data_IF_390063594584
#
_entry.id   IF_390063594584
#
_cell.length_a   1.000
_cell.length_b   1.000
_cell.length_c   1.000
_cell.angle_alpha   90.00
_cell.angle_beta   90.00
_cell.angle_gamma   90.00
#
_symmetry.space_group_name_H-M   'P 1'
#
loop_
_entity.id
_entity.type
_entity.pdbx_description
1 polymer ?
#
# COMPACT_ATOMS: atom_id res chain seq x y z
N UNK A 1 32.91 -45.38 32.51
CA UNK A 1 33.24 -44.51 31.45
C UNK A 1 32.48 -43.86 30.99
N UNK A 2 31.48 -43.97 31.43
CA UNK A 2 30.06 -43.41 30.73
C UNK A 2 29.52 -42.68 31.62
N UNK A 3 29.28 -41.26 32.04
CA UNK A 3 28.64 -40.16 32.70
C UNK A 3 27.62 -39.31 32.10
N UNK A 4 26.36 -38.69 32.79
CA UNK A 4 25.76 -38.07 32.15
C UNK A 4 26.41 -37.36 31.54
N UNK A 5 27.18 -36.24 31.90
CA UNK A 5 28.04 -35.04 31.40
C UNK A 5 28.50 -36.09 29.62
N UNK A 6 29.38 -36.83 29.53
CA UNK A 6 29.65 -37.84 28.50
C UNK A 6 28.42 -37.90 27.50
N UNK A 7 27.34 -38.70 27.84
CA UNK A 7 26.40 -38.46 27.06
C UNK A 7 25.33 -37.60 26.61
N UNK A 8 25.18 -36.40 27.43
CA UNK A 8 24.83 -35.42 27.32
C UNK A 8 25.80 -34.29 25.97
N UNK A 9 27.12 -34.57 25.72
CA UNK A 9 28.18 -34.34 24.80
C UNK A 9 27.62 -35.17 23.57
N UNK A 10 27.73 -36.21 23.61
CA UNK A 10 27.53 -36.88 22.53
C UNK A 10 25.95 -36.85 21.79
N UNK A 11 25.14 -36.46 22.49
CA UNK A 11 23.62 -36.03 22.30
C UNK A 11 23.64 -34.97 21.47
N UNK A 12 24.36 -34.39 21.80
CA UNK A 12 24.75 -32.55 21.26
C UNK A 12 25.28 -32.41 19.91
N UNK A 13 26.01 -33.54 19.85
CA UNK A 13 26.42 -33.86 17.86
C UNK A 13 25.56 -34.37 17.22
N UNK A 14 24.04 -34.54 17.72
CA UNK A 14 23.24 -35.00 17.10
C UNK A 14 22.34 -34.12 16.58
N UNK A 15 21.73 -33.61 15.55
CA UNK A 15 21.00 -33.44 14.90
C UNK A 15 19.67 -33.43 15.25
N UNK A 16 18.77 -32.89 16.51
CA UNK A 16 17.75 -32.74 17.65
C UNK A 16 16.29 -33.19 16.04
N UNK A 17 16.55 -33.04 15.22
CA UNK A 17 15.14 -32.63 13.85
C UNK A 17 15.22 -34.38 13.27
N UNK A 18 16.22 -35.27 13.41
CA UNK A 18 16.81 -36.35 12.87
C UNK A 18 15.47 -37.36 12.03
N UNK A 19 14.89 -37.53 12.88
CA UNK A 19 13.40 -38.38 12.84
C UNK A 19 12.56 -37.57 11.83
N UNK A 20 12.13 -36.06 12.24
CA UNK A 20 11.38 -35.20 11.54
C UNK A 20 11.93 -35.11 9.98
N UNK A 21 13.12 -35.08 9.47
CA UNK A 21 13.65 -34.62 8.52
C UNK A 21 13.36 -35.97 7.66
N UNK A 22 13.79 -37.58 8.23
CA UNK A 22 13.75 -38.88 7.51
C UNK A 22 12.29 -38.67 7.50
N UNK A 23 11.36 -38.32 8.67
CA UNK A 23 9.56 -38.78 7.96
C UNK A 23 9.24 -37.67 7.02
N UNK A 24 9.64 -36.68 6.96
CA UNK A 24 9.57 -35.88 5.89
C UNK A 24 9.95 -36.38 3.96
N UNK A 25 11.09 -36.35 4.28
CA UNK A 25 11.76 -37.47 2.98
C UNK A 25 11.34 -38.32 2.48
N UNK A 26 10.62 -39.37 3.42
CA UNK A 26 9.45 -40.49 3.26
C UNK A 26 8.29 -40.47 2.75
N UNK A 27 8.08 -39.20 3.17
CA UNK A 27 6.69 -38.60 2.28
C UNK A 27 7.15 -37.66 0.92
N UNK A 28 8.56 -38.10 0.83
CA UNK A 28 8.56 -37.26 -0.87
C UNK A 28 8.72 -35.79 -0.68
N UNK A 29 8.27 -35.70 0.79
CA UNK A 29 9.00 -33.85 0.71
C UNK A 29 7.52 -33.16 0.84
N UNK A 30 6.18 -33.74 1.31
CA UNK A 30 5.20 -33.37 1.03
C UNK A 30 4.25 -33.24 2.14
N UNK A 31 4.52 -34.37 3.46
CA UNK A 31 3.76 -34.35 4.76
C UNK A 31 4.69 -32.65 5.69
N UNK A 32 3.53 -31.78 5.27
CA UNK A 32 3.38 -30.57 6.28
C UNK A 32 3.94 -30.66 8.26
N UNK A 33 3.17 -31.99 8.51
CA UNK A 33 3.23 -32.30 9.68
C UNK A 33 4.24 -32.96 10.61
N UNK A 34 5.53 -32.97 9.92
CA UNK A 34 6.78 -33.20 10.35
C UNK A 34 7.31 -32.17 9.71
N UNK A 35 7.14 -31.15 9.51
CA UNK A 35 8.28 -30.16 9.69
C UNK A 35 7.79 -29.07 11.15
N UNK A 36 9.05 -28.83 11.49
CA UNK A 36 9.81 -27.83 12.95
C UNK A 36 9.13 -26.50 13.05
N UNK A 37 8.60 -26.23 13.92
CA UNK A 37 7.96 -25.00 14.18
C UNK A 37 8.08 -24.75 15.82
N UNK A 38 7.83 -23.68 16.17
CA UNK A 38 7.54 -22.60 17.58
C UNK A 38 9.22 -23.21 18.30
N UNK A 39 9.08 -23.63 19.46
CA UNK A 39 10.32 -24.02 20.04
C UNK A 39 11.89 -24.65 19.34
N UNK A 40 10.65 -25.74 18.93
CA UNK A 40 11.54 -26.93 18.02
C UNK A 40 12.18 -26.10 16.45
N UNK A 41 11.62 -25.27 15.56
CA UNK A 41 12.59 -24.82 14.83
C UNK A 41 13.53 -23.83 15.51
N UNK A 42 12.97 -22.94 16.66
CA UNK A 42 13.78 -22.17 17.20
C UNK A 42 15.74 -22.85 17.64
N UNK A 43 15.32 -24.04 18.42
CA UNK A 43 16.41 -24.82 18.91
C UNK A 43 16.63 -25.65 17.84
N UNK A 44 15.95 -25.84 16.60
CA UNK A 44 17.05 -26.21 15.80
C UNK A 44 18.02 -25.40 14.46
N UNK A 45 17.33 -24.38 14.64
CA UNK A 45 18.45 -23.12 14.34
C UNK A 45 19.92 -22.76 14.94
N UNK A 46 19.50 -22.72 16.27
CA UNK A 46 20.09 -22.37 17.25
C UNK A 46 21.56 -23.68 17.19
N UNK A 47 21.29 -24.65 17.21
CA UNK A 47 21.78 -25.84 16.65
C UNK A 47 22.45 -26.17 15.60
N UNK A 48 21.72 -25.18 14.86
CA UNK A 48 22.42 -25.36 13.33
C UNK A 48 23.46 -23.84 13.40
N UNK A 49 23.43 -23.04 14.18
CA UNK A 49 24.64 -21.69 13.36
C UNK A 49 25.96 -22.28 14.21
N UNK A 50 26.23 -23.12 14.77
CA UNK A 50 27.47 -24.08 14.99
C UNK A 50 28.05 -24.73 14.06
N UNK A 51 27.34 -25.01 13.25
CA UNK A 51 27.42 -26.13 12.30
C UNK A 51 27.92 -25.94 10.53
N UNK A 52 28.71 -26.58 9.77
CA UNK A 52 28.41 -26.61 8.57
C UNK A 52 27.30 -27.37 8.42
N UNK A 53 25.95 -27.00 8.01
CA UNK A 53 24.86 -27.67 7.33
C UNK A 53 24.78 -28.38 5.84
N UNK A 54 24.68 -29.31 6.01
CA UNK A 54 24.36 -30.11 4.86
C UNK A 54 23.18 -29.05 3.79
N UNK A 55 23.04 -29.26 2.45
CA UNK A 55 21.94 -29.14 1.49
C UNK A 55 20.55 -29.59 2.25
N UNK A 56 20.35 -31.08 2.96
CA UNK A 56 19.41 -31.13 3.30
C UNK A 56 18.70 -30.54 4.45
N UNK A 57 19.49 -30.62 5.15
CA UNK A 57 19.56 -29.40 6.91
C UNK A 57 19.17 -28.40 6.53
N UNK A 58 19.75 -27.99 5.70
CA UNK A 58 19.60 -26.14 5.37
C UNK A 58 17.90 -26.61 4.51
N UNK A 59 17.57 -27.34 3.54
CA UNK A 59 16.77 -27.11 3.09
C UNK A 59 15.51 -27.44 4.06
N UNK A 60 15.11 -28.20 5.12
CA UNK A 60 14.51 -28.64 5.95
C UNK A 60 13.95 -27.49 6.81
N UNK A 61 15.04 -26.92 7.33
CA UNK A 61 14.78 -26.13 8.44
C UNK A 61 14.16 -24.54 7.40
N UNK A 62 14.28 -24.14 5.97
CA UNK A 62 14.10 -22.98 5.52
C UNK A 62 12.73 -23.32 5.20
N UNK A 63 12.44 -24.51 4.76
CA UNK A 63 11.00 -24.92 4.69
C UNK A 63 10.44 -25.13 6.05
N UNK A 64 10.41 -25.55 6.55
CA UNK A 64 10.35 -25.44 8.05
C UNK A 64 10.07 -23.53 8.63
N UNK A 65 10.71 -22.93 8.17
CA UNK A 65 10.49 -21.66 8.66
C UNK A 65 9.43 -20.65 8.02
N UNK A 66 9.68 -21.26 6.37
CA UNK A 66 8.56 -20.58 4.90
C UNK A 66 7.15 -21.36 5.71
N UNK A 67 6.83 -22.36 6.59
CA UNK A 67 5.80 -23.17 6.48
C UNK A 67 5.57 -22.18 7.62
N UNK A 68 5.76 -22.09 8.89
CA UNK A 68 5.97 -21.09 10.00
C UNK A 68 5.23 -19.96 9.51
N UNK A 69 6.29 -19.27 8.58
CA UNK A 69 5.56 -17.93 8.43
C UNK A 69 4.51 -17.64 7.59
N UNK A 70 3.82 -18.84 6.74
CA UNK A 70 3.19 -19.07 6.00
C UNK A 70 1.70 -19.10 7.45
N UNK A 71 2.24 -19.63 8.18
CA UNK A 71 1.04 -20.67 9.46
C UNK A 71 0.40 -19.43 10.12
N UNK A 72 1.58 -18.25 10.11
CA UNK A 72 1.21 -16.76 10.87
C UNK A 72 0.65 -15.90 10.29
N UNK A 73 0.45 -16.29 9.12
CA UNK A 73 -0.25 -14.89 8.07
C UNK A 73 -2.19 -15.11 8.13
N UNK A 74 -2.67 -14.34 7.69
CA UNK A 74 -3.97 -14.46 7.97
C UNK A 74 -4.60 -15.61 6.69
N UNK A 75 -5.71 -15.94 7.24
CA UNK A 75 -6.03 -17.00 6.71
C UNK A 75 -6.37 -17.02 4.98
N UNK A 76 -6.51 -15.83 4.22
CA UNK A 76 -6.14 -15.60 3.01
C UNK A 76 -4.97 -15.44 2.23
N UNK A 77 -3.90 -14.96 3.10
CA UNK A 77 -3.11 -15.38 2.57
C UNK A 77 -2.34 -16.12 2.96
N UNK A 78 -2.39 -16.78 4.01
CA UNK A 78 -1.84 -18.68 3.81
C UNK A 78 -2.71 -19.12 2.75
N UNK A 79 -3.91 -18.66 2.39
CA UNK A 79 -4.57 -19.86 1.18
C UNK A 79 -4.01 -19.31 0.18
N UNK A 80 -3.47 -18.01 -0.10
CA UNK A 80 -2.51 -17.55 -1.43
C UNK A 80 -1.13 -18.56 -1.56
N UNK A 81 -0.46 -18.59 -0.66
CA UNK A 81 0.61 -18.94 -0.45
C UNK A 81 0.87 -20.54 -0.72
N UNK A 82 -0.31 -21.10 -0.15
CA UNK A 82 -0.58 -22.60 -0.45
C UNK A 82 -0.58 -23.30 -1.68
N UNK A 83 -1.71 -22.28 -2.71
CA UNK A 83 -1.38 -22.33 -3.92
C UNK A 83 -0.48 -21.84 -4.79
N UNK A 84 0.44 -21.32 -4.34
CA UNK A 84 1.60 -21.09 -5.34
C UNK A 84 2.63 -21.68 -5.23
N UNK A 85 2.78 -22.26 -3.67
CA UNK A 85 3.57 -23.10 -2.87
C UNK A 85 4.53 -23.97 -3.54
N UNK A 86 4.07 -25.35 -4.79
CA UNK A 86 4.94 -25.70 -5.51
C UNK A 86 5.51 -25.19 -6.53
N UNK A 87 5.19 -24.04 -7.38
CA UNK A 87 5.73 -23.19 -8.13
C UNK A 87 7.64 -22.73 -7.25
N UNK A 88 6.71 -22.03 -6.26
CA UNK A 88 7.79 -21.08 -5.24
C UNK A 88 8.93 -22.04 -5.20
N UNK A 89 8.83 -23.53 -4.48
CA UNK A 89 9.44 -24.72 -4.21
C UNK A 89 10.47 -24.70 -5.49
N UNK A 90 10.03 -24.69 -6.44
CA UNK A 90 10.50 -25.25 -7.77
C UNK A 90 11.80 -23.86 -8.27
N UNK A 91 11.30 -22.87 -8.16
CA UNK A 91 11.98 -21.08 -8.17
C UNK A 91 13.05 -21.10 -7.30
N UNK A 92 13.40 -21.31 -5.87
CA UNK A 92 13.92 -21.06 -5.31
C UNK A 92 14.50 -22.04 -3.84
N UNK A 93 15.88 -22.28 -3.52
CA UNK A 93 15.91 -23.48 -2.40
C UNK A 93 15.60 -22.12 -1.44
N UNK A 94 15.67 -21.15 -1.36
CA UNK A 94 15.60 -20.16 0.23
C UNK A 94 14.27 -19.71 0.11
N UNK A 95 13.23 -20.72 0.37
CA UNK A 95 12.03 -20.53 0.67
C UNK A 95 11.11 -18.98 1.74
N UNK A 96 11.98 -19.59 2.64
CA UNK A 96 11.26 -18.78 3.81
C UNK A 96 11.87 -17.36 3.70
N UNK A 97 13.02 -17.06 3.22
CA UNK A 97 13.00 -15.43 2.49
C UNK A 97 12.63 -15.02 1.57
N UNK A 98 11.83 -15.76 0.63
CA UNK A 98 10.91 -15.58 -0.30
C UNK A 98 9.45 -15.17 0.44
N UNK A 99 9.34 -15.84 0.64
CA UNK A 99 7.97 -16.07 1.69
C UNK A 99 7.96 -14.12 2.34
N UNK A 100 9.21 -14.25 3.65
CA UNK A 100 9.38 -13.30 4.09
C UNK A 100 9.25 -11.87 3.41
N UNK A 101 10.13 -11.58 2.19
CA UNK A 101 10.34 -10.63 1.28
C UNK A 101 8.92 -10.25 0.76
N UNK A 102 8.21 -11.16 0.17
CA UNK A 102 6.45 -11.26 -0.20
C UNK A 102 6.02 -10.47 0.91
N UNK A 103 6.03 -10.74 2.29
CA UNK A 103 5.45 -10.27 3.12
C UNK A 103 5.96 -9.04 3.79
N UNK A 104 6.98 -8.21 3.39
CA UNK A 104 7.35 -7.36 3.61
C UNK A 104 6.39 -6.46 3.00
N UNK A 105 6.86 -6.70 1.25
CA UNK A 105 6.46 -5.98 0.51
C UNK A 105 4.70 -5.56 0.27
N UNK A 106 3.74 -7.00 0.24
CA UNK A 106 2.50 -7.44 0.64
C UNK A 106 1.91 -6.76 1.53
N UNK A 107 2.32 -7.19 2.98
CA UNK A 107 1.93 -7.48 4.31
C UNK A 107 0.81 -7.96 4.22
N UNK A 108 -0.14 -7.87 4.65
CA UNK A 108 -1.33 -8.80 5.12
C UNK A 108 -2.17 -9.06 4.10
N UNK A 109 -1.90 -8.31 3.03
CA UNK A 109 -2.87 -7.99 1.83
C UNK A 109 -3.22 -9.20 1.00
N UNK A 110 -4.08 -9.83 0.95
CA UNK A 110 -4.51 -10.98 -0.40
C UNK A 110 -4.38 -10.69 -1.46
N UNK A 111 -4.52 -9.46 -2.01
CA UNK A 111 -4.12 -8.50 -3.52
C UNK A 111 -2.87 -8.70 -3.56
N UNK A 112 -2.22 -7.80 -3.08
CA UNK A 112 -0.66 -7.49 -3.48
C UNK A 112 0.13 -9.13 -3.59
N UNK A 113 -0.48 -9.97 -2.32
CA UNK A 113 0.56 -11.25 -2.13
C UNK A 113 0.48 -11.73 -3.42
N UNK A 114 -1.24 -12.41 -3.99
CA UNK A 114 -1.17 -12.79 -5.39
C UNK A 114 -0.94 -12.34 -6.88
N UNK A 115 -0.37 -10.92 -6.52
CA UNK A 115 -0.18 -10.34 -7.44
C UNK A 115 1.59 -10.54 -7.57
N UNK A 116 2.35 -10.35 -6.26
CA UNK A 116 4.33 -10.67 -6.16
C UNK A 116 4.09 -11.96 -6.81
N UNK A 117 3.22 -12.94 -5.93
CA UNK A 117 3.22 -14.90 -5.99
C UNK A 117 3.05 -14.87 -7.74
N UNK A 118 2.39 -14.25 -8.29
CA UNK A 118 1.90 -14.23 -9.94
C UNK A 118 3.46 -13.90 -10.67
N UNK A 119 4.12 -12.43 -10.61
CA UNK A 119 4.64 -12.35 -11.25
C UNK A 119 5.93 -13.23 -11.07
N UNK A 120 6.73 -13.53 -9.69
CA UNK A 120 7.68 -14.50 -9.76
C UNK A 120 7.50 -15.71 -10.32
N UNK A 121 6.30 -16.08 -10.34
CA UNK A 121 5.69 -17.62 -10.75
C UNK A 121 6.25 -17.25 -12.78
N UNK A 122 4.85 -15.68 -13.03
CA UNK A 122 5.65 -15.75 -14.84
C UNK A 122 6.75 -15.45 -15.25
N UNK A 123 7.74 -14.61 -14.14
CA UNK A 123 9.48 -14.63 -14.45
C UNK A 123 10.37 -15.35 -15.05
N UNK A 124 9.44 -16.69 -14.47
CA UNK A 124 10.42 -18.28 -14.34
C UNK A 124 9.98 -18.37 -15.89
N UNK A 125 8.97 -17.85 -16.53
CA UNK A 125 8.82 -18.57 -17.84
C UNK A 125 9.44 -17.85 -18.99
N UNK A 126 10.44 -16.41 -18.46
CA UNK A 126 11.09 -15.70 -19.35
C UNK A 126 12.92 -15.95 -18.91
N UNK A 127 13.81 -15.99 -19.59
CA UNK A 127 15.23 -16.37 -19.08
C UNK A 127 15.87 -15.30 -17.99
N UNK A 128 15.46 -15.90 -16.27
CA UNK A 128 16.14 -14.87 -15.31
C UNK A 128 17.06 -15.75 -15.04
N UNK A 129 18.13 -15.66 -14.78
CA UNK A 129 19.27 -16.30 -13.89
C UNK A 129 19.42 -16.29 -12.73
N UNK A 130 18.87 -17.01 -11.57
CA UNK A 130 18.77 -16.97 -10.45
C UNK A 130 17.79 -16.18 -9.43
N UNK A 131 16.69 -16.32 -9.49
CA UNK A 131 15.36 -16.90 -8.40
C UNK A 131 15.69 -17.28 -7.40
N UNK A 132 16.94 -17.61 -6.55
CA UNK A 132 17.33 -17.66 -5.30
C UNK A 132 17.81 -16.81 -4.68
N UNK A 133 17.95 -15.64 -4.89
CA UNK A 133 18.00 -14.30 -3.78
C UNK A 133 16.24 -13.67 -3.38
N UNK A 134 16.29 -13.43 -2.12
CA UNK A 134 15.13 -12.87 -1.74
C UNK A 134 15.09 -11.15 -2.53
N UNK A 135 16.82 -10.71 -2.19
CA UNK A 135 16.52 -9.65 -3.49
C UNK A 135 15.93 -9.32 -4.79
N UNK A 136 15.87 -10.54 -5.46
CA UNK A 136 15.17 -10.70 -6.79
C UNK A 136 13.47 -10.45 -6.50
N UNK A 137 13.22 -10.31 -5.73
CA UNK A 137 11.35 -9.97 -5.34
C UNK A 137 11.58 -8.66 -4.79
N UNK A 138 12.32 -7.98 -4.76
CA UNK A 138 12.07 -6.50 -4.16
C UNK A 138 12.35 -5.54 -6.26
N UNK A 139 13.28 -6.39 -6.34
CA UNK A 139 13.36 -5.78 -7.65
C UNK A 139 12.12 -5.75 -8.86
N UNK A 140 11.44 -7.26 -9.06
CA UNK A 140 10.39 -7.38 -9.67
C UNK A 140 9.43 -6.77 -8.94
N UNK A 141 8.93 -6.15 -7.49
CA UNK A 141 7.91 -5.53 -7.42
C UNK A 141 8.36 -3.97 -7.54
N UNK A 142 9.31 -3.81 -7.48
CA UNK A 142 10.05 -2.29 -7.85
C UNK A 142 9.57 -1.99 -9.70
N UNK A 143 10.42 -3.22 -10.45
CA UNK A 143 9.91 -2.69 -11.55
C UNK A 143 8.56 -3.04 -12.39
N UNK A 144 7.79 -4.06 -11.74
CA UNK A 144 6.57 -4.03 -12.22
C UNK A 144 5.23 -3.88 -11.00
N UNK A 145 5.56 -3.56 -10.48
CA UNK A 145 4.28 -3.18 -9.23
C UNK A 145 4.22 -1.51 -9.08
N UNK A 146 5.35 -0.82 -8.90
CA UNK A 146 5.71 0.08 -8.23
C UNK A 146 5.94 1.19 -9.32
N UNK A 147 7.05 0.85 -10.42
CA UNK A 147 7.36 1.43 -11.44
C UNK A 147 5.94 1.83 -12.64
N UNK A 148 5.39 2.61 -12.78
CA UNK A 148 4.55 3.24 -13.82
C UNK A 148 3.00 2.28 -12.90
N UNK A 149 2.95 2.31 -11.57
CA UNK A 149 2.05 1.95 -11.42
C UNK A 149 0.71 2.01 -11.72
N UNK A 150 0.25 3.02 -12.15
CA UNK A 150 -1.34 4.01 -12.51
C UNK A 150 -1.52 2.92 -13.81
N UNK A 151 -0.60 2.17 -14.35
CA UNK A 151 -1.41 2.15 -15.60
C UNK A 151 -1.19 -0.30 -15.24
N UNK A 152 -0.64 -0.03 -14.43
CA UNK A 152 -0.88 -1.60 -14.22
C UNK A 152 -1.86 -1.81 -13.13
N UNK A 153 -2.56 -3.52 -13.23
CA UNK A 153 -3.38 -3.94 -12.90
C UNK A 153 -4.14 -3.14 -11.23
N UNK A 154 -2.83 -3.44 -10.88
CA UNK A 154 -2.43 -2.72 -9.20
C UNK A 154 -2.89 -1.45 -8.63
N UNK A 155 -2.99 -0.85 -9.97
CA UNK A 155 -3.22 1.01 -10.16
C UNK A 155 -4.14 1.63 -9.76
N UNK A 156 -5.65 0.11 -10.19
CA UNK A 156 -7.11 0.83 -9.97
C UNK A 156 -7.13 0.74 -8.38
N UNK A 157 -6.92 -0.29 -7.55
CA UNK A 157 -6.64 -0.51 -5.98
C UNK A 157 -6.12 0.47 -5.43
N UNK A 158 -4.64 1.12 -5.83
CA UNK A 158 -3.85 1.92 -5.50
C UNK A 158 -4.61 3.56 -5.82
N UNK A 159 -5.30 3.74 -6.42
CA UNK A 159 -6.55 5.05 -6.79
C UNK A 159 -7.07 4.93 -6.47
N UNK A 160 -7.44 3.65 -5.50
CA UNK A 160 -8.89 3.64 -4.87
C UNK A 160 -8.32 4.01 -3.45
N UNK A 161 -7.34 3.85 -3.03
CA UNK A 161 -6.74 4.03 -1.45
C UNK A 161 -6.25 5.80 -1.90
N UNK A 162 -5.52 6.09 -2.47
CA UNK A 162 -5.36 7.62 -2.87
C UNK A 162 -6.63 8.11 -2.43
N UNK A 163 -7.77 8.29 -3.85
CA UNK A 163 -9.43 8.81 -3.43
C UNK A 163 -9.44 8.66 -2.14
N UNK A 164 -9.12 7.68 -1.58
CA UNK A 164 -10.07 7.37 -0.10
C UNK A 164 -9.32 8.44 0.98
N UNK A 165 -8.25 8.88 0.70
CA UNK A 165 -7.58 10.00 1.16
C UNK A 165 -7.73 11.05 1.11
N UNK A 166 -7.57 11.57 -0.16
CA UNK A 166 -7.85 12.94 -0.79
C UNK A 166 -9.38 13.86 -0.49
N UNK A 167 -10.40 12.39 -0.76
CA UNK A 167 -11.80 13.33 -0.87
C UNK A 167 -11.93 13.02 0.39
N UNK A 168 -11.57 12.72 1.56
CA UNK A 168 -12.10 12.62 3.08
C UNK A 168 -11.97 14.17 3.70
N UNK A 169 -12.87 14.71 4.41
CA UNK A 169 -13.14 15.64 4.77
C UNK A 169 -12.18 16.38 5.18
N UNK A 170 -11.45 15.12 6.43
CA UNK A 170 -10.38 15.54 7.27
C UNK A 170 -8.67 14.76 6.31
N UNK A 171 -8.65 14.95 5.41
CA UNK A 171 -7.72 14.96 4.40
C UNK A 171 -6.32 15.18 5.08
N UNK A 172 -6.51 16.14 5.82
CA UNK A 172 -5.19 17.36 6.20
C UNK A 172 -4.31 16.14 7.55
N UNK A 173 -5.45 15.81 8.36
CA UNK A 173 -5.34 14.97 9.50
C UNK A 173 -4.79 13.67 8.79
N UNK A 174 -5.80 13.14 8.12
CA UNK A 174 -5.02 11.70 7.53
C UNK A 174 -3.78 11.69 6.85
N UNK A 175 -3.72 12.88 5.76
CA UNK A 175 -1.99 12.79 6.05
C UNK A 175 -0.96 13.03 6.71
N UNK A 176 -1.52 13.81 7.84
CA UNK A 176 -0.12 14.03 8.79
C UNK A 176 0.03 12.53 9.33
N UNK A 177 -1.36 12.36 10.17
CA UNK A 177 -1.16 10.89 10.50
C UNK A 177 -0.13 9.67 9.99
N UNK A 178 -0.50 9.58 8.69
CA UNK A 178 0.01 8.64 8.06
C UNK A 178 1.72 9.04 7.70
N UNK A 179 1.78 10.54 7.86
CA UNK A 179 3.19 10.87 7.50
C UNK A 179 3.82 10.58 9.07
N UNK A 180 3.33 10.55 9.70
CA UNK A 180 4.16 10.23 11.62
C UNK A 180 3.83 8.82 11.12
N UNK A 181 3.24 7.99 10.54
CA UNK A 181 3.35 6.40 10.27
C UNK A 181 4.95 5.69 9.48
N UNK A 182 5.18 6.47 8.33
CA UNK A 182 6.02 6.63 7.38
C UNK A 182 6.97 6.58 8.61
N UNK A 183 7.69 7.76 9.57
CA UNK A 183 8.73 8.03 10.18
C UNK A 183 8.75 7.18 11.58
N UNK A 184 7.83 6.60 11.84
CA UNK A 184 7.59 5.47 12.83
C UNK A 184 7.81 6.24 13.92
N UNK A 185 7.31 7.49 14.03
CA UNK A 185 6.72 8.73 15.54
C UNK A 185 5.93 8.40 15.87
N UNK A 186 5.20 7.67 16.32
CA UNK A 186 3.80 6.96 16.65
C UNK A 186 3.40 7.86 18.06
N UNK A 187 3.05 8.88 18.71
CA UNK A 187 2.38 9.05 19.56
C UNK A 187 0.40 8.70 19.57
N UNK A 188 0.94 7.52 20.49
CA UNK A 188 -0.86 6.21 19.95
C UNK A 188 -1.82 7.75 21.20
N UNK A 189 -2.72 7.95 20.62
CA UNK A 189 -3.93 8.14 21.12
C UNK A 189 -5.22 7.35 20.48
N UNK A 190 -5.30 6.33 21.31
CA UNK A 190 -6.19 5.03 20.79
C UNK A 190 -7.66 5.87 20.88
N UNK A 191 -8.43 6.82 21.20
CA UNK A 191 -9.59 7.74 20.74
C UNK A 191 -9.28 8.48 19.52
N UNK A 192 -8.52 8.56 18.52
CA UNK A 192 -8.22 9.50 17.09
C UNK A 192 -9.42 8.27 16.56
N UNK A 193 -10.43 8.94 15.29
CA UNK A 193 -11.11 8.07 14.23
C UNK A 193 -10.21 8.11 12.96
N UNK A 194 -9.28 8.58 13.09
CA UNK A 194 -8.66 9.40 11.84
C UNK A 194 -7.16 8.33 11.83
N UNK A 195 -7.16 7.59 12.56
CA UNK A 195 -6.34 6.44 13.05
C UNK A 195 -7.12 5.17 12.50
N UNK A 196 -8.11 4.98 12.92
CA UNK A 196 -9.06 4.00 12.61
C UNK A 196 -9.77 4.49 11.11
N UNK A 197 -9.70 5.12 10.60
CA UNK A 197 -9.82 5.32 9.46
C UNK A 197 -8.49 4.98 8.01
N UNK A 198 -7.56 5.57 8.55
CA UNK A 198 -6.20 4.81 8.08
C UNK A 198 -6.53 3.61 7.65
N UNK A 199 -6.54 2.98 8.98
CA UNK A 199 -6.27 1.41 9.13
C UNK A 199 -7.53 0.30 8.31
N UNK A 200 -8.29 0.82 8.59
CA UNK A 200 -9.36 0.76 7.42
C UNK A 200 -9.11 0.77 6.10
N UNK A 201 -8.61 1.71 5.64
CA UNK A 201 -8.08 1.72 4.34
C UNK A 201 -7.05 1.06 4.26
N UNK A 202 -6.43 0.52 5.22
CA UNK A 202 -4.89 -0.80 4.87
C UNK A 202 -3.99 0.14 4.51
N UNK A 203 -4.07 1.42 5.04
CA UNK A 203 -2.45 1.68 4.48
C UNK A 203 -1.60 1.58 6.09
N UNK A 204 -2.43 1.61 7.17
CA UNK A 204 -1.31 1.46 8.58
C UNK A 204 -1.67 0.02 8.89
N UNK A 205 -1.13 -0.58 9.87
CA UNK A 205 -1.58 -1.38 10.87
C UNK A 205 -0.82 -1.57 12.23
N UNK A 206 -1.64 -1.88 13.47
CA UNK A 206 -1.26 -1.97 14.41
C UNK A 206 -0.10 -2.78 14.93
N UNK A 207 1.28 -2.50 15.33
CA UNK A 207 2.28 -3.41 15.23
C UNK A 207 2.98 -3.27 16.62
N UNK A 208 2.22 -3.96 17.97
CA UNK A 208 3.08 -4.46 19.02
C UNK A 208 2.44 -2.46 19.94
N UNK A 209 1.36 -1.95 19.57
CA UNK A 209 0.79 -0.43 19.55
C UNK A 209 1.21 0.32 18.88
N UNK A 210 2.48 0.12 17.88
CA UNK A 210 3.16 1.23 17.30
C UNK A 210 1.80 1.33 16.22
N UNK A 211 1.62 2.57 15.64
CA UNK A 211 0.91 2.44 13.92
C UNK A 211 2.25 2.66 13.22
N UNK A 212 1.68 1.38 11.96
CA UNK A 212 3.19 1.59 10.78
C UNK A 212 2.79 1.28 9.82
N UNK A 213 3.47 1.47 8.77
CA UNK A 213 2.41 1.09 7.29
C UNK A 213 2.36 0.10 7.16
N UNK A 214 1.43 -0.85 6.29
CA UNK A 214 0.91 -1.72 6.47
C UNK A 214 1.62 -2.63 5.78
N UNK A 215 2.32 -2.37 4.56
CA UNK A 215 3.01 -2.48 3.61
C UNK A 215 4.10 -1.63 2.93
N UNK A 216 5.41 -2.60 2.08
CA UNK A 216 6.34 -1.83 1.43
C UNK A 216 5.95 -0.91 0.38
N UNK A 217 4.97 -1.68 -0.63
CA UNK A 217 4.52 -0.93 -1.45
C UNK A 217 3.88 -0.19 -1.50
N UNK A 218 2.91 0.06 -0.41
CA UNK A 218 2.52 1.57 -0.01
C UNK A 218 3.35 2.80 0.59
N UNK A 219 4.26 2.47 1.13
CA UNK A 219 5.22 3.15 1.96
C UNK A 219 6.03 3.35 0.52
N UNK A 220 6.51 2.69 -0.18
CA UNK A 220 7.23 3.10 -0.99
C UNK A 220 6.28 3.97 -2.40
N UNK A 221 5.45 4.15 -2.52
CA UNK A 221 4.40 4.70 -3.94
C UNK A 221 3.48 6.22 -2.99
N UNK A 222 3.32 6.04 -1.56
CA UNK A 222 2.21 6.91 -0.99
C UNK A 222 3.66 7.57 0.55
N UNK A 223 4.67 7.72 -0.19
CA UNK A 223 6.05 8.36 0.61
C UNK A 223 5.79 9.38 0.97
N UNK A 224 6.87 10.10 2.13
CA UNK A 224 7.09 10.96 2.40
C UNK A 224 7.30 12.44 1.44
N UNK A 225 7.58 12.48 0.28
CA UNK A 225 7.53 13.50 -0.79
C UNK A 225 6.11 13.84 -1.48
N UNK A 226 5.76 12.41 -1.43
CA UNK A 226 3.97 12.14 -2.11
C UNK A 226 3.35 12.94 -0.69
N UNK A 227 3.58 12.77 0.37
CA UNK A 227 2.23 13.56 1.58
C UNK A 227 2.76 14.75 1.31
N UNK A 228 3.79 15.29 1.51
CA UNK A 228 4.55 16.53 1.60
C UNK A 228 4.32 17.50 0.24
N UNK A 229 3.94 16.95 -1.01
CA UNK A 229 3.13 17.37 -2.40
C UNK A 229 1.84 17.73 -2.23
N UNK A 230 1.39 16.53 -1.44
CA UNK A 230 -0.08 16.47 -1.34
C UNK A 230 -0.53 17.79 -0.34
N UNK A 231 -0.20 17.94 1.14
CA UNK A 231 -0.30 18.45 2.29
C UNK A 231 0.14 20.27 1.41
N UNK A 232 1.34 20.15 0.63
CA UNK A 232 1.79 21.51 -0.06
C UNK A 232 0.50 21.86 -0.97
N UNK A 233 -0.48 20.55 -1.59
CA UNK A 233 -1.08 21.49 -3.04
C UNK A 233 -2.88 21.82 -1.62
N UNK A 234 -2.44 23.63 -2.44
CA UNK A 234 -2.94 24.16 -1.49
C UNK A 234 -4.69 23.86 -1.84
N UNK A 235 -5.41 23.71 -1.22
CA UNK A 235 -7.28 23.72 -1.26
C UNK A 235 -7.54 25.30 -2.13
N UNK A 236 -7.43 25.40 -3.35
CA UNK A 236 -8.10 26.49 -4.01
C UNK A 236 -10.07 26.57 -3.36
N UNK A 237 -9.57 27.68 -2.52
CA UNK A 237 -11.09 27.79 -1.85
C UNK A 237 -11.38 29.56 -2.89
N UNK A 238 -12.21 29.25 -3.77
CA UNK A 238 -12.74 29.75 -4.38
C UNK A 238 -14.14 30.86 -3.76
N UNK A 239 -13.58 32.80 -3.73
CA UNK A 239 -14.89 33.09 -2.88
C UNK A 239 -14.70 32.90 -1.22
N UNK A 240 -13.55 32.42 -0.81
CA UNK A 240 -13.71 32.28 0.55
C UNK A 240 -14.52 30.86 1.43
N UNK A 241 -15.77 30.68 0.67
CA UNK A 241 -16.07 29.49 0.69
C UNK A 241 -16.26 28.08 0.12
N UNK A 242 -15.95 27.80 -1.22
CA UNK A 242 -15.73 27.25 -2.29
C UNK A 242 -14.70 26.36 -2.67
N UNK A 243 -14.61 24.73 -1.44
CA UNK A 243 -13.57 24.17 -1.81
C UNK A 243 -13.30 23.32 -3.15
N UNK A 244 -12.91 23.59 -3.94
CA UNK A 244 -12.22 23.29 -5.63
C UNK A 244 -11.96 21.28 -4.85
N UNK A 245 -12.66 20.73 -5.55
CA UNK A 245 -12.64 19.23 -5.39
C UNK A 245 -12.19 18.98 -6.75
N UNK A 246 -12.05 19.60 -7.96
CA UNK A 246 -11.43 18.91 -9.00
C UNK A 246 -11.42 20.17 -10.41
N UNK A 247 -10.64 20.52 -11.23
CA UNK A 247 -10.71 21.04 -12.29
C UNK A 247 -12.04 19.75 -13.39
N UNK A 248 -13.38 21.01 -14.30
CA UNK A 248 -13.52 19.73 -15.05
C UNK A 248 -13.34 20.62 -16.50
N UNK A 249 -13.37 21.85 -17.23
CA UNK A 249 -12.49 22.32 -18.22
C UNK A 249 -12.28 23.65 -18.06
N UNK A 250 -11.52 24.30 -18.89
CA UNK A 250 -10.98 25.01 -19.47
C UNK A 250 -11.44 25.97 -20.88
N UNK A 251 -12.71 26.74 -20.67
CA UNK A 251 -12.83 27.39 -22.34
C UNK A 251 -12.97 29.03 -22.18
N UNK A 252 -11.75 29.62 -23.04
CA UNK A 252 -11.81 30.75 -23.24
C UNK A 252 -11.55 31.17 -21.92
N UNK A 253 -11.80 32.41 -21.22
CA UNK A 253 -12.01 32.99 -20.23
C UNK A 253 -12.27 32.49 -18.70
N UNK A 254 -13.23 31.24 -19.02
CA UNK A 254 -14.09 30.36 -17.93
C UNK A 254 -12.83 29.25 -17.11
N UNK A 255 -12.62 29.25 -15.87
CA UNK A 255 -12.18 27.93 -15.53
C UNK A 255 -13.81 27.42 -14.74
N UNK A 256 -13.62 26.10 -15.16
CA UNK A 256 -15.05 25.26 -14.71
C UNK A 256 -14.02 24.26 -13.36
N UNK A 257 -15.17 24.28 -12.30
CA UNK A 257 -14.42 23.73 -11.17
C UNK A 257 -15.94 22.71 -10.67
N UNK A 258 -15.19 21.62 -10.25
CA UNK A 258 -16.25 21.19 -8.71
C UNK A 258 -15.56 21.10 -7.62
N UNK A 259 -16.91 21.83 -6.87
CA UNK A 259 -16.30 22.45 -5.87
C UNK A 259 -17.24 21.78 -4.47
N UNK A 260 -16.89 21.92 -3.50
CA UNK A 260 -17.32 21.78 -2.27
C UNK A 260 -18.23 23.37 -1.87
N UNK A 261 -19.16 23.26 -0.94
CA UNK A 261 -19.71 24.44 0.03
C UNK A 261 -18.78 23.98 1.41
N UNK A 262 -18.34 25.03 1.80
CA UNK A 262 -17.07 24.92 3.06
C UNK A 262 -18.44 24.34 4.34
N UNK A 263 -19.66 25.24 4.40
CA UNK A 263 -20.55 25.47 5.30
C UNK A 263 -21.73 24.44 5.17
N UNK A 264 -21.91 23.49 3.89
CA UNK A 264 -22.87 22.74 3.10
C UNK A 264 -22.43 21.30 3.18
N UNK A 265 -22.94 20.08 3.04
CA UNK A 265 -22.77 18.98 2.30
C UNK A 265 -23.20 18.83 1.31
N UNK A 266 -23.49 20.12 0.31
CA UNK A 266 -23.83 20.32 -1.25
C UNK A 266 -22.36 20.48 -1.76
N UNK A 267 -22.39 19.78 -3.37
CA UNK A 267 -21.32 20.23 -4.41
C UNK A 267 -21.84 20.68 -5.24
N UNK A 268 -20.83 21.96 -5.72
CA UNK A 268 -21.51 23.14 -6.44
C UNK A 268 -20.63 23.05 -7.95
N UNK A 269 -21.03 23.42 -9.21
CA UNK A 269 -20.22 23.46 -10.79
C UNK A 269 -20.09 24.94 -10.31
N UNK A 270 -18.83 25.46 -10.45
CA UNK A 270 -18.33 26.53 -10.09
C UNK A 270 -17.76 27.04 -11.25
N UNK A 271 -18.17 28.14 -11.98
CA UNK A 271 -17.26 28.75 -13.27
C UNK A 271 -16.76 30.32 -12.55
N UNK A 272 -15.32 29.96 -12.74
CA UNK A 272 -14.99 31.14 -12.45
C UNK A 272 -13.76 31.70 -13.18
N UNK A 273 -13.82 33.09 -13.67
CA UNK A 273 -14.05 34.02 -14.59
C UNK A 273 -12.41 34.41 -14.30
N UNK A 274 -11.27 34.09 -15.08
CA UNK A 274 -10.10 34.62 -15.12
C UNK A 274 -9.68 35.36 -15.70
N UNK A 275 -9.24 36.63 -15.68
CA UNK A 275 -9.12 37.85 -16.93
C UNK A 275 -8.23 37.57 -17.65
N UNK A 276 -7.58 37.65 -18.75
CA UNK A 276 -6.71 37.47 -19.23
C UNK A 276 -5.02 38.53 -19.21
N UNK A 277 -5.51 39.24 -18.78
CA UNK A 277 -4.74 40.64 -18.71
C UNK A 277 -5.98 41.25 -17.28
N UNK A 278 -4.69 42.11 -16.13
CA UNK A 278 -5.22 42.80 -15.01
C UNK A 278 -5.11 44.46 -15.33
N UNK A 279 -5.16 44.56 -16.86
CA UNK A 279 -5.38 46.40 -17.03
C UNK A 279 -7.14 46.79 -17.08
N UNK A 280 -7.49 47.85 -16.52
CA UNK A 280 -8.31 48.22 -16.67
C UNK A 280 -9.53 47.83 -17.94
N UNK A 281 -8.81 48.53 -18.85
CA UNK A 281 -10.00 48.03 -20.09
C UNK A 281 -10.19 46.47 -20.15
N UNK A 282 -9.59 45.47 -19.93
CA UNK A 282 -10.14 44.44 -20.18
C UNK A 282 -10.44 43.81 -19.61
N UNK A 283 -10.61 44.11 -17.75
CA UNK A 283 -11.45 43.86 -16.87
C UNK A 283 -12.96 44.22 -16.83
N UNK A 284 -13.28 45.51 -17.70
CA UNK A 284 -14.23 46.01 -18.23
C UNK A 284 -15.18 45.54 -18.86
N UNK A 285 -14.28 45.18 -19.90
CA UNK A 285 -14.74 44.49 -21.18
C UNK A 285 -14.92 42.96 -20.81
N UNK A 286 -14.34 42.36 -20.33
CA UNK A 286 -14.63 41.00 -19.29
C UNK A 286 -15.84 41.19 -18.74
N UNK A 287 -16.32 42.26 -17.67
CA UNK A 287 -17.06 42.51 -16.67
C UNK A 287 -18.94 42.76 -17.50
N UNK A 288 -18.43 43.14 -18.57
CA UNK A 288 -19.41 43.92 -20.21
C UNK A 288 -20.41 42.51 -20.70
N UNK A 289 -19.13 41.57 -21.05
CA UNK A 289 -19.78 40.49 -21.99
C UNK A 289 -20.36 39.47 -20.62
N UNK A 290 -20.01 39.39 -19.51
CA UNK A 290 -20.21 38.83 -18.39
C UNK A 290 -21.92 39.56 -17.54
N UNK A 291 -21.99 40.31 -17.79
CA UNK A 291 -23.45 41.00 -17.86
C UNK A 291 -24.63 40.89 -18.79
N UNK A 292 -23.84 40.94 -19.85
CA UNK A 292 -24.50 40.24 -21.00
C UNK A 292 -24.78 38.97 -21.14
N UNK A 293 -24.14 37.93 -20.63
CA UNK A 293 -24.51 36.86 -20.77
C UNK A 293 -25.41 36.19 -19.96
N UNK A 294 -24.93 36.97 -18.29
CA UNK A 294 -26.09 36.47 -17.40
C UNK A 294 -27.56 37.17 -18.02
N UNK A 295 -27.56 38.25 -18.58
CA UNK A 295 -28.99 38.62 -19.15
C UNK A 295 -29.83 37.76 -20.15
N UNK A 296 -28.86 37.13 -20.84
CA UNK A 296 -29.06 36.02 -21.70
C UNK A 296 -30.09 34.86 -21.22
N UNK A 297 -28.60 34.15 -20.06
CA UNK A 297 -28.94 33.27 -19.64
C UNK A 297 -30.58 33.83 -18.67
N UNK A 298 -30.82 34.86 -17.97
CA UNK A 298 -31.87 34.94 -16.75
C UNK A 298 -33.21 34.94 -18.30
N UNK A 299 -33.33 34.87 -19.46
CA UNK A 299 -34.60 34.73 -20.21
C UNK A 299 -34.72 33.60 -20.29
N UNK A 300 -34.19 32.17 -19.91
CA UNK A 300 -34.20 30.87 -20.73
C UNK A 300 -35.67 30.28 -19.42
N UNK A 301 -36.05 29.32 -19.94
CA UNK A 301 -37.04 28.72 -19.17
C UNK A 301 -36.60 27.85 -17.96
N UNK A 302 -37.61 28.45 -16.93
CA UNK A 302 -36.61 28.14 -15.13
C UNK A 302 -36.81 26.64 -15.11
N UNK A 303 -37.76 25.99 -16.18
CA UNK A 303 -37.87 24.31 -16.04
C UNK A 303 -36.57 23.73 -16.22
N UNK A 304 -35.68 24.47 -17.00
CA UNK A 304 -34.29 23.69 -17.31
C UNK A 304 -33.14 23.68 -17.05
N UNK A 305 -33.42 24.87 -16.09
CA UNK A 305 -32.26 25.07 -15.21
C UNK A 305 -31.73 24.66 -14.28
N UNK A 306 -30.01 24.41 -13.80
CA UNK A 306 -29.40 23.95 -12.29
C UNK A 306 -30.11 24.99 -11.64
N UNK A 307 -30.02 24.91 -10.43
CA UNK A 307 -30.43 26.49 -9.59
C UNK A 307 -29.02 27.21 -9.42
N UNK A 308 -28.86 28.17 -9.92
CA UNK A 308 -28.56 29.38 -9.81
C UNK A 308 -28.01 29.66 -8.35
N UNK A 309 -27.13 29.43 -7.59
CA UNK A 309 -26.85 30.17 -6.27
C UNK A 309 -26.00 31.16 -6.57
N UNK A 310 -26.28 32.15 -5.67
CA UNK A 310 -25.85 33.73 -6.17
C UNK A 310 -24.63 33.31 -6.76
N UNK A 311 -24.19 34.89 -7.42
CA UNK A 311 -23.14 35.31 -8.01
C UNK A 311 -22.43 35.57 -7.13
N UNK A 312 -20.71 35.57 -6.43
CA UNK A 312 -19.88 36.19 -5.79
C UNK A 312 -18.73 37.07 -6.50
N UNK A 313 -18.32 38.30 -6.41
CA UNK A 313 -17.41 38.78 -6.79
C UNK A 313 -15.66 38.52 -5.90
N UNK A 314 -15.01 38.30 -7.22
CA UNK A 314 -13.71 38.01 -5.78
C UNK A 314 -13.11 39.61 -5.88
N UNK A 315 -12.96 40.77 -5.74
CA UNK A 315 -12.74 42.09 -5.70
C UNK A 315 -11.30 41.77 -4.56
N UNK A 316 -10.15 41.40 -5.07
CA UNK A 316 -9.29 41.04 -4.37
C UNK A 316 -8.34 42.17 -5.08
N UNK A 317 -8.50 43.80 -4.39
CA UNK A 317 -7.48 44.93 -4.22
C UNK A 317 -6.25 44.79 -4.14
#
# INVERSE_FOLDING_TARGET
MFNEQWVQKELAKLRPYREQIKAWSNSGYTDESRLLHGKALQDAWAWSEEKQLSEEDQNFLDISRAFEQISQATPEVATIFRKYLPELQKITTHLSGVIHEIQVWAGSQSLLTEQVCQLLVKARSGSIPDSRDPGQVELLVRSYLIQDWENRPLGEHLKTIQASILEAENRLELLNLYAQALKQETTIDLNNLEWKTLENIGLIKDHHGKKQTSNQIYATIFDQQWVEQELARKRQIIGERYEVIRELNQKDFIQTYLAKDQHRSKQYVIKQLIPVSRDSNTLEETKRLISRKLRDFGKIDSSLMPDLDPYFEEDRL
#
